data_IF_381628053021
#
_entry.id   IF_381628053021
#
_cell.length_a   1.000
_cell.length_b   1.000
_cell.length_c   1.000
_cell.angle_alpha   90.00
_cell.angle_beta   90.00
_cell.angle_gamma   90.00
#
_symmetry.space_group_name_H-M   'P 1'
#
loop_
_entity.id
_entity.type
_entity.pdbx_description
1 polymer ?
#
# COMPACT_ATOMS: atom_id res chain seq x y z
N UNK A 1 -18.23 -4.96 13.67
CA UNK A 1 -17.46 -4.06 12.10
C UNK A 1 -16.81 -5.23 11.67
N UNK A 2 -16.55 -5.58 10.58
CA UNK A 2 -16.02 -6.55 9.70
C UNK A 2 -14.58 -5.87 9.98
N UNK A 3 -13.62 -7.01 10.88
CA UNK A 3 -12.04 -6.70 10.98
C UNK A 3 -11.39 -6.73 9.65
N UNK A 4 -12.26 -7.44 8.42
CA UNK A 4 -11.40 -7.19 7.29
C UNK A 4 -11.47 -5.26 6.69
N UNK A 5 -12.38 -4.99 6.63
CA UNK A 5 -12.47 -3.53 6.80
C UNK A 5 -11.13 -2.77 7.61
N UNK A 6 -11.15 -2.56 8.83
CA UNK A 6 -10.14 -2.58 9.60
C UNK A 6 -8.97 -2.82 9.22
N UNK A 7 -8.73 -3.87 8.74
CA UNK A 7 -7.11 -4.36 8.29
C UNK A 7 -7.12 -4.18 6.53
N UNK A 8 -8.23 -3.59 5.84
CA UNK A 8 -7.70 -3.46 4.55
C UNK A 8 -7.13 -2.41 3.71
N UNK A 9 -6.74 -0.82 4.59
CA UNK A 9 -5.68 -0.26 4.48
C UNK A 9 -4.30 -0.80 4.74
N UNK A 10 -4.30 -1.66 5.76
CA UNK A 10 -2.82 -2.43 6.26
C UNK A 10 -2.68 -3.79 4.75
N UNK A 11 -3.51 -4.02 4.07
CA UNK A 11 -3.24 -5.15 3.02
C UNK A 11 -2.86 -4.07 2.00
N UNK A 12 -3.95 -3.08 1.39
CA UNK A 12 -3.18 -2.48 0.77
C UNK A 12 -1.91 -1.64 0.65
N UNK A 13 -1.47 -1.66 1.76
CA UNK A 13 -0.11 -0.89 1.92
C UNK A 13 0.94 -2.31 1.88
N UNK A 14 0.88 -3.56 2.34
CA UNK A 14 1.79 -4.71 2.30
C UNK A 14 1.67 -4.77 0.51
N UNK A 15 0.64 -4.66 -0.17
CA UNK A 15 1.03 -4.72 -1.55
C UNK A 15 1.56 -3.39 -2.53
N UNK A 16 1.57 -2.60 -1.91
CA UNK A 16 2.24 -1.51 -1.89
C UNK A 16 4.13 -1.83 -2.26
N UNK A 17 4.34 -2.09 -0.94
CA UNK A 17 5.25 -2.84 -0.22
C UNK A 17 5.96 -4.05 -1.47
N UNK A 18 5.13 -4.71 -1.70
CA UNK A 18 5.28 -6.07 -2.71
C UNK A 18 5.91 -5.90 -4.07
N UNK A 19 5.01 -4.63 -4.57
CA UNK A 19 5.55 -3.80 -5.93
C UNK A 19 6.86 -3.50 -6.08
N UNK A 20 7.02 -2.60 -4.73
CA UNK A 20 8.82 -1.92 -4.46
C UNK A 20 9.40 -3.02 -4.45
N UNK A 21 9.42 -3.95 -3.40
CA UNK A 21 10.39 -5.18 -2.91
C UNK A 21 10.84 -6.16 -4.13
N UNK A 22 9.52 -6.83 -5.36
CA UNK A 22 10.05 -7.46 -6.62
C UNK A 22 10.99 -7.05 -7.44
N UNK A 23 11.01 -6.04 -7.95
CA UNK A 23 11.52 -5.26 -8.87
C UNK A 23 12.67 -4.83 -7.89
N UNK A 24 12.59 -4.73 -6.79
CA UNK A 24 13.97 -4.36 -6.10
C UNK A 24 15.21 -5.63 -6.19
N UNK A 25 14.54 -6.39 -5.62
CA UNK A 25 15.40 -7.98 -5.96
C UNK A 25 15.81 -8.39 -7.00
N UNK A 26 14.96 -7.93 -8.32
CA UNK A 26 14.88 -8.46 -9.36
C UNK A 26 15.89 -7.74 -10.42
N UNK A 27 16.13 -6.48 -9.22
CA UNK A 27 17.12 -5.39 -10.34
C UNK A 27 16.61 -4.82 -11.65
N UNK A 28 15.09 -4.81 -11.48
CA UNK A 28 14.34 -4.18 -12.20
C UNK A 28 14.13 -2.51 -12.26
N UNK A 29 14.48 -2.26 -11.10
CA UNK A 29 14.07 -0.85 -10.89
C UNK A 29 14.14 0.25 -11.91
N UNK A 30 12.99 0.45 -11.95
CA UNK A 30 12.61 1.57 -13.01
C UNK A 30 12.50 3.18 -12.16
N UNK A 31 12.27 4.24 -12.78
CA UNK A 31 11.68 5.10 -12.02
C UNK A 31 10.23 5.01 -12.14
N UNK A 32 9.64 4.51 -12.96
CA UNK A 32 8.39 4.20 -13.47
C UNK A 32 7.75 3.46 -11.92
N UNK A 33 8.49 2.20 -11.57
CA UNK A 33 7.90 1.41 -10.63
C UNK A 33 8.51 2.07 -9.09
N UNK A 34 9.47 2.99 -8.80
CA UNK A 34 9.14 3.31 -7.88
C UNK A 34 7.95 4.81 -7.19
N UNK A 35 7.54 5.46 -8.45
CA UNK A 35 6.62 6.04 -8.87
C UNK A 35 5.23 5.55 -8.38
N UNK A 36 5.29 4.29 -9.27
CA UNK A 36 3.98 3.96 -9.12
C UNK A 36 3.89 3.13 -7.36
N UNK A 37 5.16 2.65 -7.11
CA UNK A 37 5.03 2.12 -5.61
C UNK A 37 4.94 3.01 -4.75
N UNK A 38 5.40 4.43 -4.65
CA UNK A 38 5.08 5.28 -4.06
C UNK A 38 3.39 5.68 -4.07
N UNK A 39 2.99 5.98 -5.23
CA UNK A 39 1.20 6.43 -5.10
C UNK A 39 0.50 5.26 -4.06
N UNK A 40 0.79 3.95 -4.29
CA UNK A 40 -0.22 3.02 -3.88
C UNK A 40 0.46 2.90 -2.43
N UNK A 41 1.44 3.04 -2.02
CA UNK A 41 1.90 3.55 -0.41
C UNK A 41 1.25 4.63 0.35
N UNK A 42 1.00 5.72 -0.67
CA UNK A 42 0.18 6.95 -0.32
C UNK A 42 -1.11 6.69 -0.05
N UNK A 43 -1.28 5.79 -1.36
CA UNK A 43 -3.37 5.89 -1.27
C UNK A 43 -3.51 4.56 -0.46
N UNK A 44 -2.63 3.66 0.23
CA UNK A 44 -2.97 2.46 1.51
C UNK A 44 -2.91 3.40 2.20
N UNK A 45 -1.77 4.62 2.30
CA UNK A 45 -1.99 5.16 3.78
C UNK A 45 -3.48 5.93 4.25
N UNK A 46 -3.69 6.55 3.07
CA UNK A 46 -4.76 7.22 3.10
C UNK A 46 -5.98 6.41 3.48
N UNK A 47 -6.04 5.48 2.82
CA UNK A 47 -7.09 4.25 2.91
C UNK A 47 -7.04 3.59 4.22
N UNK A 48 -5.87 3.18 5.13
CA UNK A 48 -6.13 2.99 5.96
C UNK A 48 -6.04 3.87 7.04
N UNK A 49 -6.35 5.20 7.07
CA UNK A 49 -6.64 6.36 8.04
C UNK A 49 -7.80 6.44 7.87
N UNK A 50 -8.24 6.97 6.45
CA UNK A 50 -9.98 7.36 5.98
C UNK A 50 -10.44 6.17 6.79
N UNK A 51 -10.30 4.80 6.70
CA UNK A 51 -10.85 3.61 7.38
C UNK A 51 -10.92 3.61 8.91
N UNK A 52 -9.74 3.71 9.46
CA UNK A 52 -9.45 4.36 10.59
C UNK A 52 -10.37 5.33 11.65
N UNK A 53 -10.37 6.31 10.92
CA UNK A 53 -11.30 7.52 11.33
C UNK A 53 -12.61 7.52 10.87
N UNK A 54 -13.54 6.79 10.15
CA UNK A 54 -14.29 6.27 10.11
C UNK A 54 -15.28 4.99 10.69
N UNK A 55 -14.49 4.51 11.23
CA UNK A 55 -14.36 3.15 11.68
C UNK A 55 -14.38 3.26 13.71
N UNK A 56 -13.70 4.70 13.58
CA UNK A 56 -13.67 5.22 15.23
C UNK A 56 -14.72 5.94 15.87
#
# INVERSE_FOLDING_TARGET
MNELLKNLGVIVLLIGVIILAVPAINGGLSNTILLTGLGVIILGYIGHIVINKRLG
#
